data_IF_598035703852
#
_entry.id   IF_598035703852
#
_cell.length_a   1.000
_cell.length_b   1.000
_cell.length_c   1.000
_cell.angle_alpha   90.00
_cell.angle_beta   90.00
_cell.angle_gamma   90.00
#
_symmetry.space_group_name_H-M   'P 1'
#
loop_
_entity.id
_entity.type
_entity.pdbx_description
1 polymer ?
#
# COMPACT_ATOMS: atom_id res chain seq x y z
N UNK A 1 -21.00 -28.94 -6.64
CA UNK A 1 -19.66 -29.30 -6.34
C UNK A 1 -19.71 -29.20 -5.15
N UNK A 2 -19.50 -30.07 -4.01
CA UNK A 2 -19.04 -30.14 -2.39
C UNK A 2 -17.96 -30.19 -1.94
N UNK A 3 -16.92 -28.97 -1.81
CA UNK A 3 -15.81 -29.12 -1.69
C UNK A 3 -15.94 -29.89 -0.41
N UNK A 4 -14.29 -30.39 -0.62
CA UNK A 4 -13.62 -31.61 0.29
C UNK A 4 -13.27 -30.76 1.42
N UNK A 5 -14.05 -30.16 2.76
CA UNK A 5 -13.38 -29.50 4.01
C UNK A 5 -12.74 -30.49 4.16
N UNK A 6 -12.30 -31.40 4.21
CA UNK A 6 -11.46 -32.81 4.99
C UNK A 6 -10.26 -32.34 4.08
N UNK A 7 -10.13 -32.28 3.19
CA UNK A 7 -9.03 -32.48 1.88
C UNK A 7 -8.25 -31.11 2.19
N UNK A 8 -8.98 -29.94 2.65
CA UNK A 8 -8.44 -28.70 3.15
C UNK A 8 -8.46 -28.47 4.36
N UNK A 9 -8.74 -29.47 5.02
CA UNK A 9 -8.34 -29.08 7.00
C UNK A 9 -7.00 -29.63 6.90
N UNK A 10 -7.09 -31.13 6.74
CA UNK A 10 -6.00 -32.02 6.54
C UNK A 10 -4.62 -31.43 6.00
N UNK A 11 -4.51 -30.89 4.63
CA UNK A 11 -3.94 -29.91 3.98
C UNK A 11 -3.36 -29.16 3.47
N UNK A 12 -3.85 -28.26 4.64
CA UNK A 12 -4.11 -26.39 4.87
C UNK A 12 -2.58 -26.49 5.34
N UNK A 13 -1.88 -27.12 5.46
CA UNK A 13 -0.47 -27.08 5.07
C UNK A 13 0.04 -26.73 4.09
N UNK A 14 -0.40 -26.43 2.80
CA UNK A 14 0.09 -25.75 1.16
C UNK A 14 0.82 -24.77 1.79
N UNK A 15 2.20 -25.11 1.88
CA UNK A 15 3.26 -23.98 1.90
C UNK A 15 2.78 -22.91 2.33
N UNK A 16 3.21 -22.23 4.02
CA UNK A 16 3.61 -20.37 4.19
C UNK A 16 4.26 -19.65 2.75
N UNK A 17 4.61 -20.04 1.75
CA UNK A 17 5.18 -19.57 0.63
C UNK A 17 4.25 -19.54 -0.84
N UNK A 18 2.92 -20.43 -0.69
CA UNK A 18 1.65 -19.47 -1.32
C UNK A 18 1.17 -18.49 -1.36
N UNK A 19 1.50 -17.41 -1.88
CA UNK A 19 0.95 -15.87 -2.22
C UNK A 19 0.26 -15.93 -3.18
N UNK A 20 -0.59 -16.79 -3.79
CA UNK A 20 -1.68 -16.54 -4.12
C UNK A 20 -2.40 -18.07 -4.51
N UNK A 21 -3.97 -18.27 -4.55
CA UNK A 21 -4.49 -18.88 -5.16
C UNK A 21 -5.54 -18.83 -6.25
N UNK A 22 -5.05 -18.99 -7.81
CA UNK A 22 -6.04 -18.74 -8.48
C UNK A 22 -7.15 -19.72 -9.64
N UNK A 23 -8.00 -19.79 -9.55
CA UNK A 23 -9.23 -20.14 -9.95
C UNK A 23 -9.10 -19.44 -11.98
N UNK A 24 -8.83 -20.00 -12.75
CA UNK A 24 -9.16 -19.49 -14.42
C UNK A 24 -9.73 -19.98 -15.22
N UNK A 25 -10.83 -18.61 -15.38
CA UNK A 25 -11.92 -18.97 -16.68
C UNK A 25 -11.33 -18.63 -18.14
N UNK A 26 -12.41 -19.39 -19.24
CA UNK A 26 -11.66 -18.58 -20.30
C UNK A 26 -12.23 -17.30 -20.76
N UNK A 27 -11.67 -16.68 -21.68
CA UNK A 27 -12.12 -14.93 -21.61
C UNK A 27 -13.60 -14.62 -22.01
N UNK A 28 -14.29 -16.00 -22.93
CA UNK A 28 -16.12 -15.75 -23.05
C UNK A 28 -16.53 -15.83 -21.81
N UNK A 29 -15.96 -16.81 -20.88
CA UNK A 29 -16.76 -16.65 -19.62
C UNK A 29 -17.76 -15.32 -19.20
N UNK A 30 -16.57 -13.74 -19.34
CA UNK A 30 -17.20 -13.09 -19.16
C UNK A 30 -18.58 -12.55 -19.86
N UNK A 31 -18.77 -13.43 -21.02
CA UNK A 31 -20.06 -13.04 -21.87
C UNK A 31 -21.01 -14.23 -21.85
N UNK A 32 -20.43 -14.92 -21.57
CA UNK A 32 -21.35 -16.09 -21.56
C UNK A 32 -21.50 -16.65 -20.40
N UNK A 33 -21.30 -16.48 -19.09
CA UNK A 33 -21.86 -16.85 -17.91
C UNK A 33 -21.98 -15.85 -16.85
N UNK A 34 -22.91 -15.56 -16.61
CA UNK A 34 -23.89 -14.25 -16.13
C UNK A 34 -23.79 -14.67 -14.12
N UNK A 35 -23.85 -16.20 -14.09
CA UNK A 35 -23.96 -16.66 -12.78
C UNK A 35 -21.63 -15.96 -12.42
N UNK A 36 -20.97 -16.60 -13.44
CA UNK A 36 -19.43 -16.17 -13.06
C UNK A 36 -19.01 -15.26 -12.97
N UNK A 37 -19.99 -14.11 -13.30
CA UNK A 37 -19.63 -12.74 -13.20
C UNK A 37 -20.48 -12.42 -11.92
N UNK A 38 -21.64 -12.32 -12.00
CA UNK A 38 -22.30 -12.45 -10.68
C UNK A 38 -21.52 -13.21 -9.78
N UNK A 39 -21.11 -14.27 -9.60
CA UNK A 39 -20.30 -14.60 -8.22
C UNK A 39 -19.11 -13.55 -8.04
N UNK A 40 -18.23 -13.27 -9.00
CA UNK A 40 -16.80 -12.67 -8.96
C UNK A 40 -17.65 -11.36 -8.42
N UNK A 41 -18.64 -10.69 -8.67
CA UNK A 41 -19.14 -9.11 -8.29
C UNK A 41 -19.19 -9.59 -6.57
N UNK A 42 -19.88 -10.89 -5.90
CA UNK A 42 -20.32 -11.54 -5.10
C UNK A 42 -18.89 -11.40 -4.16
N UNK A 43 -18.04 -11.74 -4.47
CA UNK A 43 -16.95 -12.06 -3.90
C UNK A 43 -16.27 -10.80 -3.64
N UNK A 44 -15.90 -9.50 -4.74
CA UNK A 44 -15.62 -8.50 -4.41
C UNK A 44 -16.18 -7.53 -3.30
N UNK A 45 -17.55 -7.33 -3.24
CA UNK A 45 -18.81 -7.19 -2.63
C UNK A 45 -18.68 -7.84 -0.90
N UNK A 46 -17.37 -8.75 -0.92
CA UNK A 46 -17.43 -9.45 0.78
C UNK A 46 -18.91 -9.79 0.77
N UNK A 47 -19.72 -10.38 0.18
CA UNK A 47 -21.30 -11.34 0.05
C UNK A 47 -20.98 -12.73 -0.06
N UNK A 48 -19.88 -13.35 -0.48
CA UNK A 48 -19.66 -14.50 -1.08
C UNK A 48 -17.88 -14.73 -0.55
N UNK A 49 -17.49 -16.05 0.12
CA UNK A 49 -16.53 -16.52 0.13
C UNK A 49 -16.27 -17.29 -1.00
N UNK A 50 -14.78 -17.40 -1.41
CA UNK A 50 -13.93 -18.23 -2.41
C UNK A 50 -12.60 -18.44 -1.76
N UNK A 51 -12.48 -19.69 -1.85
CA UNK A 51 -10.75 -20.22 -1.39
C UNK A 51 -9.93 -19.80 -2.22
N UNK A 52 -10.54 -19.22 -3.29
CA UNK A 52 -9.54 -18.62 -4.45
C UNK A 52 -9.50 -17.43 -4.17
N UNK A 53 -7.99 -16.56 -4.22
CA UNK A 53 -7.61 -15.65 -3.64
C UNK A 53 -8.01 -14.44 -5.14
N UNK A 54 -8.07 -15.10 -6.58
CA UNK A 54 -8.51 -14.71 -7.46
C UNK A 54 -9.04 -15.34 -8.33
N UNK A 55 -9.98 -14.65 -9.00
CA UNK A 55 -10.88 -15.27 -10.09
C UNK A 55 -10.25 -14.42 -11.56
N UNK A 56 -9.90 -15.33 -11.81
CA UNK A 56 -8.98 -14.77 -13.16
C UNK A 56 -9.56 -14.84 -14.51
N UNK A 57 -9.93 -14.28 -15.98
CA UNK A 57 -9.84 -14.81 -16.88
C UNK A 57 -8.70 -15.19 -17.22
N UNK A 58 -7.93 -16.13 -18.29
CA UNK A 58 -6.50 -15.96 -19.27
C UNK A 58 -5.99 -14.92 -19.80
N UNK A 59 -7.12 -14.09 -20.03
CA UNK A 59 -6.33 -12.38 -20.38
C UNK A 59 -6.12 -11.66 -19.37
N UNK A 60 -6.77 -11.78 -17.91
CA UNK A 60 -6.45 -10.93 -17.03
C UNK A 60 -4.96 -11.47 -16.17
N UNK A 61 -4.94 -13.18 -16.25
CA UNK A 61 -4.28 -14.08 -15.17
C UNK A 61 -2.82 -13.13 -15.85
N UNK A 62 -2.91 -13.24 -17.56
CA UNK A 62 -1.99 -12.78 -18.17
C UNK A 62 -0.79 -11.65 -17.59
N UNK A 63 -2.22 -10.37 -17.92
CA UNK A 63 -1.54 -8.81 -16.81
C UNK A 63 -0.89 -9.71 -15.73
N UNK A 64 -1.66 -10.29 -14.86
CA UNK A 64 -1.20 -10.89 -13.89
C UNK A 64 0.22 -10.91 -13.41
N UNK A 65 0.65 -12.10 -14.00
CA UNK A 65 1.96 -13.01 -14.25
C UNK A 65 3.05 -11.65 -15.14
N UNK A 66 2.65 -10.95 -16.20
CA UNK A 66 3.67 -9.48 -16.45
C UNK A 66 3.94 -8.71 -15.30
N UNK A 67 2.60 -8.54 -14.79
CA UNK A 67 2.85 -7.60 -13.72
C UNK A 67 3.84 -8.17 -12.43
N UNK A 68 3.17 -9.07 -11.95
CA UNK A 68 4.36 -10.33 -10.84
C UNK A 68 5.95 -10.23 -11.63
N UNK A 69 6.03 -10.59 -12.65
CA UNK A 69 6.83 -10.52 -13.08
C UNK A 69 7.74 -9.45 -13.30
N UNK A 70 7.24 -8.14 -13.96
CA UNK A 70 7.86 -6.98 -13.56
C UNK A 70 8.34 -6.66 -12.09
N UNK A 71 7.64 -6.86 -11.49
CA UNK A 71 8.16 -6.79 -9.93
C UNK A 71 9.14 -7.88 -9.36
N UNK A 72 9.08 -9.08 -9.98
CA UNK A 72 10.37 -9.89 -9.46
C UNK A 72 11.75 -9.59 -9.91
N UNK A 73 11.48 -9.24 -11.23
CA UNK A 73 12.62 -8.88 -12.00
C UNK A 73 13.00 -7.59 -11.31
N UNK A 74 12.26 -7.05 -11.18
CA UNK A 74 12.76 -5.31 -10.30
C UNK A 74 13.46 -5.77 -9.07
N UNK A 75 12.76 -6.51 -8.31
CA UNK A 75 13.47 -7.77 -7.21
C UNK A 75 14.70 -8.29 -7.10
N UNK A 76 15.12 -9.04 -8.60
CA UNK A 76 16.04 -9.73 -9.00
C UNK A 76 16.99 -9.06 -9.54
N UNK A 77 17.01 -7.96 -10.13
CA UNK A 77 17.68 -6.72 -10.26
C UNK A 77 18.62 -5.97 -8.93
N UNK A 78 17.56 -6.06 -8.25
CA UNK A 78 18.03 -5.65 -6.66
C UNK A 78 19.26 -6.38 -6.43
N UNK A 79 19.00 -7.75 -6.66
CA UNK A 79 19.14 -8.63 -5.70
C UNK A 79 20.67 -9.56 -6.24
N UNK A 80 21.14 -8.96 -7.81
CA UNK A 80 22.16 -9.63 -8.45
C UNK A 80 23.31 -8.77 -8.46
N UNK A 81 23.45 -7.50 -7.54
CA UNK A 81 24.71 -6.86 -7.80
C UNK A 81 24.88 -6.60 -6.16
N UNK A 82 25.27 -8.35 -6.08
CA UNK A 82 25.94 -8.29 -4.14
C UNK A 82 27.32 -8.05 -4.72
N UNK A 83 28.06 -6.87 -4.56
CA UNK A 83 29.51 -6.84 -3.71
C UNK A 83 29.31 -5.00 -3.60
N UNK A 84 29.70 -5.10 -1.84
CA UNK A 84 30.12 -4.38 -1.28
C UNK A 84 29.84 -2.59 -1.22
N UNK A 85 28.35 -2.14 -1.50
CA UNK A 85 27.67 -1.05 -1.40
C UNK A 85 26.70 -0.92 -0.31
N UNK A 86 26.75 -0.36 0.66
CA UNK A 86 25.61 0.36 1.40
C UNK A 86 24.40 0.72 0.58
N UNK A 87 23.64 0.33 -0.32
CA UNK A 87 22.38 0.94 -1.35
C UNK A 87 21.61 0.17 -0.89
N UNK A 88 20.25 0.55 -1.38
CA UNK A 88 18.59 0.27 -1.53
C UNK A 88 18.18 -1.10 -0.93
N UNK A 89 18.90 -2.52 -1.39
CA UNK A 89 18.23 -3.24 -1.04
C UNK A 89 18.96 -3.58 0.85
N UNK A 90 19.90 -2.99 1.37
CA UNK A 90 20.13 -3.12 2.71
C UNK A 90 18.54 -1.94 3.23
N UNK A 91 18.42 -1.32 2.98
CA UNK A 91 17.09 -0.11 3.30
C UNK A 91 15.81 -1.19 3.11
N UNK A 92 15.28 -1.73 2.24
CA UNK A 92 14.25 -2.72 2.08
C UNK A 92 14.42 -3.66 3.02
N UNK A 93 15.96 -4.40 3.26
CA UNK A 93 15.77 -5.56 4.29
C UNK A 93 15.33 -5.07 5.81
N UNK A 94 15.88 -3.66 5.99
CA UNK A 94 15.25 -3.11 7.05
C UNK A 94 14.22 -2.93 7.33
N UNK A 95 13.33 -2.18 6.68
CA UNK A 95 12.04 -2.13 6.35
C UNK A 95 10.88 -3.74 6.58
N UNK A 96 11.51 -5.02 5.66
CA UNK A 96 10.82 -5.87 6.00
C UNK A 96 11.20 -6.59 6.90
N UNK A 97 12.35 -6.57 8.15
CA UNK A 97 12.69 -6.76 8.98
C UNK A 97 12.04 -5.88 10.01
N UNK A 98 11.64 -4.94 10.11
CA UNK A 98 10.56 -3.81 11.15
C UNK A 98 8.91 -3.81 11.04
N UNK A 99 8.39 -4.68 9.43
CA UNK A 99 7.30 -5.40 9.80
C UNK A 99 7.23 -6.30 10.43
N UNK A 100 8.22 -7.96 10.36
CA UNK A 100 8.00 -8.68 10.68
C UNK A 100 8.07 -8.59 12.46
N UNK A 101 8.64 -7.23 13.11
CA UNK A 101 9.45 -6.99 13.97
C UNK A 101 7.77 -6.94 15.04
N UNK A 102 7.05 -5.77 13.87
CA UNK A 102 5.71 -4.74 14.32
C UNK A 102 4.50 -6.43 14.82
N UNK A 103 4.51 -7.44 13.62
CA UNK A 103 3.69 -8.42 13.81
C UNK A 103 4.60 -9.18 15.00
N UNK A 104 5.41 -9.93 15.12
CA UNK A 104 5.66 -10.22 16.70
C UNK A 104 5.44 -9.65 18.00
N UNK A 105 5.84 -8.20 18.25
CA UNK A 105 5.46 -7.86 19.00
C UNK A 105 3.45 -7.12 19.56
N UNK A 106 3.33 -7.62 18.35
CA UNK A 106 1.89 -7.05 18.46
C UNK A 106 1.09 -8.04 18.58
N UNK A 107 1.80 -9.75 18.38
CA UNK A 107 0.83 -10.96 18.57
C UNK A 107 1.45 -11.62 19.38
N UNK A 108 2.28 -10.53 20.72
CA UNK A 108 3.19 -11.08 21.72
C UNK A 108 1.50 -11.48 23.23
N UNK A 109 0.70 -11.75 23.42
CA UNK A 109 -0.20 -11.71 25.06
C UNK A 109 0.54 -11.35 25.81
N UNK A 110 1.81 -11.51 26.26
CA UNK A 110 2.63 -10.98 27.63
C UNK A 110 2.38 -9.33 27.22
N UNK A 111 2.91 -9.09 26.26
CA UNK A 111 2.59 -7.09 26.51
C UNK A 111 1.18 -6.96 26.09
N UNK A 112 0.33 -7.57 25.94
CA UNK A 112 -0.74 -7.17 25.76
C UNK A 112 -1.37 -6.97 27.24
N UNK A 113 -1.26 -8.27 27.86
CA UNK A 113 -1.39 -8.01 29.70
C UNK A 113 -0.42 -7.12 29.97
N UNK A 114 0.37 -7.05 29.97
CA UNK A 114 1.35 -5.52 30.67
C UNK A 114 0.74 -4.32 30.14
N UNK A 115 0.51 -4.38 29.15
CA UNK A 115 0.03 -3.19 28.22
C UNK A 115 -1.32 -2.84 29.59
N UNK A 116 -2.25 -3.64 29.44
CA UNK A 116 -3.70 -3.74 30.61
C UNK A 116 -3.45 -3.42 32.08
N UNK A 117 -2.36 -3.80 32.11
CA UNK A 117 -1.96 -3.44 33.55
C UNK A 117 -0.86 -2.15 34.01
N UNK A 118 -0.70 -1.43 32.51
CA UNK A 118 0.21 0.24 32.72
C UNK A 118 1.95 -0.19 33.16
N UNK A 119 1.80 -1.44 32.64
CA UNK A 119 3.61 -2.02 32.68
C UNK A 119 4.61 -2.47 31.87
N UNK A 120 3.38 -2.35 30.74
CA UNK A 120 4.45 -3.04 29.46
C UNK A 120 5.67 -1.64 29.07
N UNK A 121 6.74 -2.50 28.88
CA UNK A 121 7.87 -1.46 28.62
C UNK A 121 8.25 -1.16 27.29
N UNK A 122 7.32 -1.87 26.14
CA UNK A 122 7.62 -2.56 25.69
C UNK A 122 7.39 -0.92 24.11
N UNK A 123 8.39 -0.38 23.70
CA UNK A 123 8.20 1.74 23.28
C UNK A 123 7.13 1.10 22.05
N UNK A 124 7.27 0.24 20.97
CA UNK A 124 6.66 0.39 19.89
C UNK A 124 5.00 -0.53 20.09
N UNK A 125 5.02 -1.20 21.01
CA UNK A 125 3.77 -1.68 21.29
C UNK A 125 3.14 -0.56 22.03
N UNK A 126 3.33 0.01 22.78
CA UNK A 126 2.64 1.31 23.39
C UNK A 126 2.65 2.46 22.69
N UNK A 127 3.28 2.76 21.48
CA UNK A 127 2.89 3.65 21.09
C UNK A 127 1.81 3.32 19.90
N UNK A 128 1.71 2.05 19.31
CA UNK A 128 0.86 0.93 18.55
C UNK A 128 -0.43 1.41 19.48
N UNK A 129 -0.60 0.40 20.47
CA UNK A 129 -2.00 0.55 21.05
C UNK A 129 -2.42 1.83 21.41
N UNK A 130 -1.34 3.19 22.08
CA UNK A 130 -1.64 4.58 22.01
C UNK A 130 -2.30 5.35 21.55
N UNK A 131 -2.07 4.69 19.81
CA UNK A 131 -3.00 5.22 18.96
C UNK A 131 -4.55 4.83 18.60
N UNK A 132 -4.14 3.45 18.11
CA UNK A 132 -5.43 2.52 18.54
C UNK A 132 -6.81 2.77 19.32
N UNK A 133 -6.12 2.55 20.21
CA UNK A 133 -7.01 3.10 21.99
C UNK A 133 -7.25 4.70 21.87
N UNK A 134 -8.11 4.81 20.99
CA UNK A 134 -9.00 6.49 21.07
C UNK A 134 -9.93 6.68 21.75
N UNK A 135 -11.52 7.46 21.48
CA UNK A 135 -12.67 7.40 22.00
C UNK A 135 -13.01 6.36 21.49
N UNK A 136 -12.63 5.48 20.48
CA UNK A 136 -13.61 4.24 19.73
C UNK A 136 -13.09 2.93 20.30
N UNK A 137 -11.74 2.77 21.14
CA UNK A 137 -11.30 1.64 21.46
C UNK A 137 -11.29 1.86 22.79
N UNK A 138 -11.48 1.34 24.02
CA UNK A 138 -11.17 1.29 25.07
C UNK A 138 -9.99 -0.11 25.04
N UNK A 139 -8.77 0.46 26.12
CA UNK A 139 -7.70 -0.39 26.41
C UNK A 139 -8.34 -1.75 27.00
N UNK A 140 -8.77 -1.21 28.19
CA UNK A 140 -9.62 -2.53 28.78
C UNK A 140 -10.65 -3.26 28.57
N UNK A 141 -10.72 -3.08 26.97
CA UNK A 141 -12.07 -4.04 26.43
C UNK A 141 -11.51 -4.80 25.57
N UNK A 142 -9.54 -4.63 25.39
CA UNK A 142 -9.03 -5.38 24.62
C UNK A 142 -8.81 -6.81 25.03
N UNK A 143 -9.43 -8.23 24.24
CA UNK A 143 -9.45 -9.54 24.72
C UNK A 143 -8.57 -9.94 24.09
N UNK A 144 -7.62 -9.27 22.62
CA UNK A 144 -6.83 -9.80 21.87
C UNK A 144 -6.47 -9.32 20.86
N UNK A 145 -5.02 -9.41 20.17
CA UNK A 145 -4.30 -8.64 19.30
C UNK A 145 -4.31 -9.87 18.45
N UNK A 146 -4.86 -9.65 16.91
CA UNK A 146 -3.40 -10.68 15.89
C UNK A 146 -3.04 -9.49 14.64
N UNK A 147 -1.59 -9.95 14.39
CA UNK A 147 -1.55 -9.06 13.16
C UNK A 147 -0.82 -10.22 12.61
N UNK A 148 -0.70 -9.24 11.23
CA UNK A 148 -0.24 -10.34 9.76
C UNK A 148 0.95 -9.26 8.66
N UNK A 149 1.66 -9.39 8.58
CA UNK A 149 2.31 -8.66 7.20
C UNK A 149 2.06 -9.17 6.02
N UNK A 150 0.84 -10.23 6.28
CA UNK A 150 0.33 -11.11 4.48
C UNK A 150 -0.67 -10.05 4.12
N UNK A 151 -0.28 -9.37 2.92
CA UNK A 151 -1.72 -8.64 2.61
C UNK A 151 -1.98 -9.09 1.32
N UNK A 152 -2.90 -8.59 0.70
CA UNK A 152 -3.43 -9.57 -0.83
C UNK A 152 -2.32 -8.56 -1.49
N UNK A 153 -2.60 -8.92 -2.60
CA UNK A 153 -1.64 -8.23 -3.59
C UNK A 153 -3.15 -7.28 -4.46
N UNK A 154 -3.22 -5.93 -4.98
CA UNK A 154 -3.78 -5.55 -5.80
C UNK A 154 -4.06 -6.04 -7.00
N UNK A 155 -5.43 -5.67 -7.49
CA UNK A 155 -6.14 -6.91 -8.55
C UNK A 155 -4.98 -6.51 -10.22
N UNK A 156 -3.91 -6.08 -9.78
CA UNK A 156 -2.66 -5.80 -10.90
C UNK A 156 -1.75 -6.22 -10.27
N UNK A 157 -1.72 -7.00 -9.11
CA UNK A 157 -0.61 -7.83 -8.58
C UNK A 157 0.49 -6.64 -7.92
N UNK A 158 0.44 -5.69 -8.05
CA UNK A 158 1.32 -4.79 -7.05
C UNK A 158 0.80 -4.75 -5.56
N UNK A 159 1.63 -4.29 -4.84
CA UNK A 159 1.96 -3.83 -3.22
C UNK A 159 0.43 -3.38 -2.57
N UNK A 160 -0.19 -3.52 -1.89
CA UNK A 160 -1.27 -2.62 -1.47
C UNK A 160 -0.24 -1.79 -0.45
N UNK A 161 -1.06 -0.24 0.04
CA UNK A 161 -0.38 0.63 0.57
C UNK A 161 -0.15 0.24 2.39
N UNK A 162 -1.35 -0.87 2.69
CA UNK A 162 -0.87 -1.64 3.95
C UNK A 162 0.31 -2.44 3.89
N UNK A 163 1.21 -2.48 5.28
CA UNK A 163 2.22 -2.99 5.48
C UNK A 163 1.87 -3.94 6.20
N UNK A 164 1.09 -3.97 7.46
CA UNK A 164 0.56 -4.91 8.54
C UNK A 164 -0.95 -4.10 8.88
N UNK A 165 -1.45 -5.48 8.52
CA UNK A 165 -2.92 -6.01 9.33
C UNK A 165 -2.89 -6.29 10.82
N UNK A 166 -3.72 -5.53 11.51
CA UNK A 166 -3.66 -5.50 12.57
C UNK A 166 -5.34 -5.96 13.27
N UNK A 167 -5.78 -6.98 13.91
CA UNK A 167 -7.09 -6.88 14.29
C UNK A 167 -7.20 -7.17 15.97
N UNK A 168 -8.43 -6.23 15.99
CA UNK A 168 -7.85 -6.30 17.65
C UNK A 168 -9.37 -6.47 17.96
N UNK A 169 -9.88 -8.32 18.92
CA UNK A 169 -10.71 -8.00 19.41
C UNK A 169 -11.26 -8.33 20.91
N UNK A 170 -12.51 -7.63 20.91
CA UNK A 170 -12.75 -6.53 22.37
C UNK A 170 -13.67 -7.97 22.82
N UNK A 171 -13.73 -7.57 24.18
CA UNK A 171 -14.71 -8.91 25.22
C UNK A 171 -15.82 -8.93 25.10
N UNK A 172 -16.26 -8.01 24.17
CA UNK A 172 -17.57 -8.25 23.64
C UNK A 172 -17.97 -9.01 22.29
N UNK A 173 -16.83 -9.78 21.70
CA UNK A 173 -16.38 -10.09 20.75
C UNK A 173 -16.29 -9.36 19.43
N UNK A 174 -16.54 -8.22 19.44
CA UNK A 174 -16.41 -6.97 18.32
C UNK A 174 -14.91 -7.16 17.58
N UNK A 175 -14.82 -7.03 16.43
CA UNK A 175 -13.42 -7.30 15.75
C UNK A 175 -13.23 -5.97 15.38
N UNK A 176 -12.19 -4.85 15.62
CA UNK A 176 -11.69 -4.12 15.12
C UNK A 176 -10.25 -4.02 14.01
N UNK A 177 -10.40 -3.54 12.54
CA UNK A 177 -9.24 -3.99 11.76
C UNK A 177 -8.59 -2.56 11.75
N UNK A 178 -7.45 -2.46 11.69
CA UNK A 178 -6.28 -1.46 11.69
C UNK A 178 -5.11 -1.74 10.65
N UNK A 179 -5.28 -0.95 9.81
CA UNK A 179 -4.31 -0.78 8.98
C UNK A 179 -2.70 0.13 9.00
N UNK A 180 -1.78 -0.41 8.83
CA UNK A 180 -1.02 0.05 9.13
C UNK A 180 0.22 0.15 7.90
N UNK A 181 0.80 1.15 7.56
CA UNK A 181 2.21 1.42 6.71
C UNK A 181 3.08 1.48 7.58
N UNK A 182 4.32 0.73 6.93
CA UNK A 182 5.65 1.23 7.91
C UNK A 182 6.63 2.13 6.86
N UNK A 183 7.37 2.79 7.87
CA UNK A 183 8.49 3.37 7.30
C UNK A 183 9.51 3.51 8.19
N UNK A 184 11.22 2.71 7.69
CA UNK A 184 12.28 2.75 9.12
C UNK A 184 13.31 3.79 7.89
N UNK A 185 13.15 5.29 8.84
CA UNK A 185 14.27 5.77 7.88
C UNK A 185 15.01 7.06 8.70
N UNK A 186 16.19 7.47 8.47
CA UNK A 186 16.62 8.71 9.24
C UNK A 186 16.87 9.77 8.44
N UNK A 187 16.43 9.47 7.37
CA UNK A 187 15.90 11.03 6.13
C UNK A 187 14.99 11.46 6.60
N UNK A 188 14.66 12.91 6.26
CA UNK A 188 13.67 13.55 6.26
C UNK A 188 12.85 13.54 5.13
N UNK A 189 13.29 13.07 4.37
CA UNK A 189 12.40 12.91 2.91
C UNK A 189 12.62 10.98 2.71
N UNK A 190 11.79 10.18 2.70
CA UNK A 190 11.74 9.26 1.92
C UNK A 190 10.37 8.81 1.26
N UNK A 191 11.01 7.77 0.07
CA UNK A 191 9.79 7.31 -0.80
C UNK A 191 8.58 7.25 -0.39
N UNK A 192 7.50 7.50 -0.90
CA UNK A 192 5.81 6.81 -0.64
C UNK A 192 5.94 5.48 -1.42
N UNK A 193 6.41 5.58 -2.94
CA UNK A 193 5.87 4.84 -3.84
C UNK A 193 6.26 4.82 -5.07
N UNK A 194 6.19 4.31 -6.37
CA UNK A 194 6.46 4.92 -7.93
C UNK A 194 5.25 4.65 -8.34
N UNK A 195 4.86 4.88 -9.38
CA UNK A 195 3.90 4.81 -10.65
C UNK A 195 4.00 4.76 -12.04
N UNK A 196 3.15 4.34 -12.19
CA UNK A 196 3.57 4.96 -14.15
C UNK A 196 2.25 6.03 -14.10
N UNK A 197 2.03 6.93 -15.44
CA UNK A 197 1.52 8.13 -15.84
C UNK A 197 -0.01 7.53 -15.83
N UNK A 198 0.14 6.22 -16.44
CA UNK A 198 -0.92 5.67 -16.56
C UNK A 198 -1.95 5.42 -15.25
N UNK A 199 -1.29 5.10 -13.84
CA UNK A 199 -1.93 4.92 -12.64
C UNK A 199 -2.39 6.31 -12.18
N UNK A 200 -1.60 7.78 -12.28
CA UNK A 200 -2.05 8.72 -12.37
C UNK A 200 -3.76 8.94 -12.95
N UNK A 201 -3.29 8.86 -14.52
CA UNK A 201 -4.52 9.15 -15.58
C UNK A 201 -5.73 8.01 -14.57
N UNK A 202 -5.42 7.00 -14.64
CA UNK A 202 -6.66 5.89 -14.20
C UNK A 202 -7.49 6.74 -12.70
N UNK A 203 -6.68 7.01 -11.78
CA UNK A 203 -6.89 7.42 -10.49
C UNK A 203 -7.19 8.77 -10.30
N UNK A 204 -6.95 9.68 -11.23
CA UNK A 204 -7.51 11.08 -11.06
C UNK A 204 -8.99 11.16 -12.01
N UNK A 205 -8.88 9.84 -13.08
CA UNK A 205 -9.60 9.80 -14.37
C UNK A 205 -10.01 10.90 -15.10
N UNK A 206 -8.57 11.30 -15.37
CA UNK A 206 -7.92 12.11 -16.27
C UNK A 206 -7.75 11.88 -17.97
N UNK A 207 -8.27 11.34 -18.38
CA UNK A 207 -8.38 10.53 -20.05
C UNK A 207 -8.26 11.70 -20.61
N UNK A 208 -7.83 11.87 -21.64
CA UNK A 208 -7.78 12.30 -22.81
C UNK A 208 -7.85 14.05 -22.71
N UNK A 209 -7.10 14.37 -21.63
CA UNK A 209 -7.07 15.61 -20.95
C UNK A 209 -5.66 16.26 -21.24
N UNK A 210 -5.54 17.22 -20.79
CA UNK A 210 -4.26 18.11 -21.34
C UNK A 210 -2.96 17.50 -19.92
N UNK A 211 -4.04 17.48 -18.83
CA UNK A 211 -3.66 16.68 -17.62
C UNK A 211 -2.83 15.45 -17.62
N UNK A 212 -3.29 14.34 -18.24
CA UNK A 212 -2.72 13.43 -18.57
C UNK A 212 -1.16 13.69 -19.27
N UNK A 213 -1.45 14.28 -20.50
CA UNK A 213 -0.32 14.80 -21.74
C UNK A 213 1.27 14.94 -20.25
N UNK A 214 0.63 16.07 -19.92
CA UNK A 214 1.70 16.50 -18.22
C UNK A 214 2.34 15.71 -17.36
N UNK A 215 1.56 14.60 -17.43
CA UNK A 215 2.22 13.35 -16.51
C UNK A 215 3.14 12.07 -17.41
N UNK A 216 2.62 12.29 -18.54
CA UNK A 216 3.26 11.45 -19.67
C UNK A 216 5.03 12.13 -20.05
N UNK A 217 4.38 13.67 -20.41
CA UNK A 217 5.88 14.42 -19.87
C UNK A 217 6.64 14.13 -19.23
N UNK A 218 6.01 14.18 -17.94
CA UNK A 218 6.52 14.58 -16.26
C UNK A 218 7.16 12.78 -16.48
N UNK A 219 6.68 11.75 -17.08
CA UNK A 219 7.39 10.49 -16.70
C UNK A 219 8.67 10.33 -17.49
N UNK A 220 8.43 11.02 -19.25
CA UNK A 220 9.70 11.33 -20.02
C UNK A 220 10.85 11.83 -19.47
N UNK A 221 10.34 12.94 -18.72
CA UNK A 221 11.71 13.94 -18.20
C UNK A 221 11.50 13.94 -16.89
N UNK A 222 11.91 13.14 -15.58
CA UNK A 222 11.24 13.20 -14.68
C UNK A 222 12.21 13.61 -13.35
N UNK A 223 12.45 14.94 -13.91
CA UNK A 223 13.21 15.22 -13.22
C UNK A 223 12.76 17.73 -13.27
N UNK A 224 12.37 18.19 -12.41
CA UNK A 224 11.83 19.15 -12.74
C UNK A 224 12.48 20.32 -13.64
N UNK A 225 14.14 20.12 -13.75
CA UNK A 225 14.72 20.82 -14.91
C UNK A 225 14.31 20.52 -16.39
N UNK A 226 13.94 18.92 -16.54
CA UNK A 226 14.30 18.60 -17.81
C UNK A 226 12.61 18.14 -18.17
N UNK A 227 11.78 18.10 -17.18
CA UNK A 227 10.05 18.50 -17.30
C UNK A 227 10.18 19.70 -17.95
N UNK A 228 10.26 20.45 -17.38
CA UNK A 228 9.86 22.34 -17.97
C UNK A 228 10.54 22.57 -19.04
N UNK A 229 12.09 22.32 -19.10
CA UNK A 229 13.01 22.13 -20.69
C UNK A 229 12.29 21.70 -21.55
N UNK A 230 11.60 20.33 -21.40
CA UNK A 230 11.37 19.57 -22.86
C UNK A 230 9.28 19.61 -22.82
N UNK A 231 8.72 20.87 -22.32
CA UNK A 231 7.43 21.31 -22.37
C UNK A 231 7.45 21.95 -23.98
N UNK A 232 6.16 21.18 -24.52
CA UNK A 232 6.05 21.73 -26.30
C UNK A 232 5.19 22.95 -26.19
N UNK A 233 5.25 23.72 -26.96
CA UNK A 233 4.37 24.83 -27.24
C UNK A 233 2.91 24.69 -26.85
N UNK A 234 2.54 25.66 -25.95
CA UNK A 234 1.24 25.63 -25.16
C UNK A 234 1.36 24.99 -23.93
N UNK A 235 2.61 24.72 -23.77
CA UNK A 235 3.04 23.93 -22.44
C UNK A 235 3.57 24.55 -20.95
N UNK A 236 3.40 25.00 -20.08
CA UNK A 236 4.21 25.54 -19.70
C UNK A 236 3.80 25.29 -17.58
N UNK A 237 4.69 24.81 -16.64
CA UNK A 237 4.98 24.13 -15.28
C UNK A 237 3.22 25.29 -14.48
N UNK A 238 3.03 26.31 -14.70
CA UNK A 238 1.43 27.32 -14.49
C UNK A 238 0.57 26.50 -14.42
N UNK A 239 0.18 26.31 -16.10
CA UNK A 239 -1.47 25.58 -16.52
C UNK A 239 -0.93 24.01 -16.28
N UNK A 240 0.09 23.34 -15.34
CA UNK A 240 0.00 21.62 -14.85
C UNK A 240 -0.25 21.82 -13.51
N UNK A 241 0.46 22.92 -13.03
CA UNK A 241 -0.33 23.24 -11.53
C UNK A 241 -1.67 23.93 -11.53
N UNK A 242 -2.38 24.52 -12.09
CA UNK A 242 -3.35 25.00 -12.00
C UNK A 242 -4.20 23.53 -12.51
N UNK A 243 -3.80 22.86 -13.22
CA UNK A 243 -4.73 21.74 -13.56
C UNK A 243 -4.57 20.46 -12.83
N UNK A 244 -3.87 20.34 -12.43
CA UNK A 244 -3.82 19.19 -11.07
C UNK A 244 -4.32 20.04 -9.99
N UNK A 245 -4.62 21.11 -9.47
CA UNK A 245 -4.98 21.94 -8.29
C UNK A 245 -6.70 21.09 -7.34
N UNK A 246 -7.51 20.65 -8.75
CA UNK A 246 -8.61 19.90 -8.34
C UNK A 246 -8.72 18.26 -7.74
N UNK A 247 -7.71 18.37 -7.75
CA UNK A 247 -6.97 17.00 -7.14
C UNK A 247 -5.74 16.62 -6.24
N UNK A 248 -5.40 17.59 -6.12
CA UNK A 248 -4.14 17.54 -4.77
C UNK A 248 -4.53 16.62 -3.92
N UNK A 249 -5.82 16.99 -3.44
CA UNK A 249 -6.58 15.78 -1.93
C UNK A 249 -6.56 14.51 -2.55
N UNK A 250 -6.86 14.18 -3.76
CA UNK A 250 -7.13 12.75 -3.95
C UNK A 250 -5.65 11.91 -3.84
N UNK A 251 -4.64 12.87 -5.00
CA UNK A 251 -4.25 12.68 -5.76
C UNK A 251 -2.98 12.24 -4.25
N UNK A 252 -2.99 12.70 -3.32
CA UNK A 252 -2.09 12.79 -1.56
C UNK A 252 -2.76 11.54 -0.67
N UNK A 253 -3.98 11.70 -0.90
CA UNK A 253 -5.07 10.44 -0.44
C UNK A 253 -4.41 9.54 -1.21
N UNK A 254 -4.58 9.17 -2.22
CA UNK A 254 -4.19 7.69 -2.96
C UNK A 254 -2.33 7.46 -2.92
N UNK A 255 -1.59 8.48 -2.65
CA UNK A 255 -0.48 8.38 -3.00
C UNK A 255 0.15 7.30 -1.75
N UNK A 256 -0.68 8.57 -0.49
CA UNK A 256 -0.14 7.82 1.09
C UNK A 256 -0.68 6.54 1.65
N UNK A 257 -2.49 6.56 0.83
CA UNK A 257 -3.23 5.35 1.98
C UNK A 257 -3.55 4.13 0.70
N UNK A 258 -3.12 4.61 -0.27
CA UNK A 258 -4.01 3.92 -1.30
C UNK A 258 -5.25 3.81 -1.87
N UNK A 259 -5.87 4.91 -0.69
CA UNK A 259 -7.60 5.31 -1.59
C UNK A 259 -7.63 5.72 -3.34
N UNK A 260 -8.99 5.65 -3.32
CA UNK A 260 -9.54 6.08 -4.72
C UNK A 260 -9.20 5.30 -5.65
N UNK A 261 -8.18 4.40 -5.79
CA UNK A 261 -8.08 3.21 -6.97
C UNK A 261 -9.05 2.43 -7.22
N UNK A 262 -10.02 2.61 -7.38
CA UNK A 262 -11.23 1.87 -7.15
C UNK A 262 -11.35 0.58 -8.05
N UNK A 263 -10.58 0.26 -9.46
CA UNK A 263 -10.50 -1.14 -10.20
C UNK A 263 -9.96 -1.96 -9.57
N UNK A 264 -8.67 -1.48 -8.85
CA UNK A 264 -7.41 -1.98 -8.25
C UNK A 264 -7.48 -2.12 -7.12
N UNK A 265 -8.01 -1.92 -5.97
CA UNK A 265 -8.69 -1.92 -4.78
C UNK A 265 -9.48 -3.49 -4.75
N UNK A 266 -8.88 -4.16 -4.13
CA UNK A 266 -9.63 -5.67 -4.22
C UNK A 266 -10.89 -6.49 -2.81
N UNK A 267 -9.78 -5.35 -1.71
CA UNK A 267 -10.19 -5.36 -0.78
C UNK A 267 -10.00 -4.40 0.16
N UNK A 268 -11.20 -3.31 0.23
CA UNK A 268 -10.62 -1.66 0.78
C UNK A 268 -10.48 -1.78 2.41
N UNK A 269 -10.84 -2.83 2.94
CA UNK A 269 -10.73 -2.37 4.67
C UNK A 269 -9.33 -2.80 4.95
N UNK A 270 -8.87 -3.85 4.00
CA UNK A 270 -7.55 -4.30 4.99
C UNK A 270 -6.04 -4.06 3.72
N UNK A 271 -6.56 -3.50 2.59
CA UNK A 271 -5.06 -2.89 1.22
C UNK A 271 -5.46 -1.40 1.40
N UNK A 272 -6.53 -0.33 2.36
CA UNK A 272 -6.13 0.96 2.62
C UNK A 272 -5.24 1.15 3.28
N UNK A 273 -4.49 2.09 3.61
CA UNK A 273 -3.70 2.00 5.13
C UNK A 273 -4.21 3.34 6.03
N UNK A 274 -4.53 3.14 6.79
CA UNK A 274 -5.53 4.08 7.97
C UNK A 274 -4.18 4.86 8.86
N UNK A 275 -3.03 4.03 9.06
CA UNK A 275 -1.76 4.75 10.12
C UNK A 275 -0.56 4.35 9.40
N UNK A 276 -0.17 5.55 9.54
CA UNK A 276 1.53 5.96 9.58
C UNK A 276 1.98 5.41 10.67
N UNK A 277 3.67 4.50 10.65
CA UNK A 277 4.44 4.40 11.46
C UNK A 277 5.55 4.42 11.01
N UNK A 278 6.42 5.94 11.71
CA UNK A 278 7.77 5.92 11.37
C UNK A 278 8.42 5.52 12.36
N UNK A 279 9.48 4.77 12.16
CA UNK A 279 10.43 4.39 12.65
C UNK A 279 11.85 5.12 12.36
N UNK A 280 12.46 6.27 13.47
CA UNK A 280 13.18 6.55 13.21
C UNK A 280 15.02 5.82 14.34
N UNK A 281 15.97 6.35 14.11
CA UNK A 281 17.12 5.83 15.35
C UNK A 281 16.74 6.21 16.80
N UNK A 282 15.85 7.28 16.65
CA UNK A 282 15.65 7.95 17.53
C UNK A 282 14.10 8.04 18.63
N UNK A 283 13.23 7.86 17.60
CA UNK A 283 11.66 8.03 17.88
C UNK A 283 11.21 6.86 17.21
N UNK A 284 9.85 6.55 17.74
CA UNK A 284 9.05 6.24 16.93
C UNK A 284 7.70 6.89 17.37
N UNK A 285 7.29 7.24 15.83
CA UNK A 285 5.73 8.11 15.74
C UNK A 285 5.04 6.99 14.83
N UNK A 286 3.98 7.01 15.98
CA UNK A 286 2.63 6.56 15.06
C UNK A 286 1.43 7.32 14.87
N UNK A 287 0.65 8.26 13.72
CA UNK A 287 -0.57 8.75 14.16
C UNK A 287 -1.35 7.67 13.28
N UNK A 288 -2.77 8.46 13.21
CA UNK A 288 -3.62 8.21 11.59
C UNK A 288 -3.42 9.00 10.26
N UNK A 289 -3.16 8.09 9.12
CA UNK A 289 -3.04 9.31 8.11
C UNK A 289 -3.37 10.04 7.76
N UNK A 290 -5.11 10.74 8.00
CA UNK A 290 -5.24 11.61 7.63
C UNK A 290 -4.84 12.97 8.54
N UNK A 291 -4.47 12.76 10.43
CA UNK A 291 -3.62 13.96 11.10
C UNK A 291 -2.49 14.06 10.37
N UNK A 292 -2.01 12.82 10.02
CA UNK A 292 -0.26 13.13 9.25
C UNK A 292 -0.79 14.07 7.74
N UNK A 293 -1.42 13.59 6.91
CA UNK A 293 -1.74 14.04 5.16
C UNK A 293 -1.88 15.96 6.07
N UNK A 294 -2.96 15.87 6.76
CA UNK A 294 -2.41 17.51 7.43
C UNK A 294 -1.77 18.08 7.85
N UNK A 295 -0.93 17.55 8.29
CA UNK A 295 0.44 17.60 9.09
C UNK A 295 1.36 17.92 7.36
N UNK A 296 1.86 17.07 7.15
CA UNK A 296 2.42 17.48 6.22
C UNK A 296 2.04 18.63 4.87
N UNK A 297 0.48 18.71 5.08
CA UNK A 297 -0.05 19.68 3.91
C UNK A 297 0.21 20.68 3.99
N UNK A 298 0.35 21.41 5.69
CA UNK A 298 0.42 22.40 6.51
C UNK A 298 1.80 22.76 6.68
N UNK A 299 2.72 21.50 6.93
CA UNK A 299 4.50 22.06 7.37
C UNK A 299 5.01 22.14 6.58
N UNK A 300 4.89 21.56 5.30
CA UNK A 300 5.91 21.04 4.34
C UNK A 300 5.75 21.79 2.77
N UNK A 301 7.27 22.23 2.37
CA UNK A 301 7.22 22.77 1.12
C UNK A 301 6.61 22.38 -0.34
N UNK A 302 5.53 23.33 -0.55
CA UNK A 302 4.80 22.11 -1.66
C UNK A 302 5.48 22.37 -3.10
N UNK A 303 5.52 21.46 -4.19
CA UNK A 303 5.33 21.13 -5.54
C UNK A 303 4.11 20.72 -6.42
N UNK A 304 3.76 21.66 -7.14
CA UNK A 304 2.91 21.19 -7.73
C UNK A 304 1.48 21.25 -7.21
N UNK A 305 1.82 22.29 -6.10
CA UNK A 305 0.40 22.02 -4.79
C UNK A 305 0.83 20.95 -4.21
N UNK A 306 1.31 19.84 -4.34
CA UNK A 306 1.50 18.67 -3.40
C UNK A 306 2.53 18.64 -2.16
N UNK A 307 2.61 18.31 -1.44
CA UNK A 307 3.54 17.85 -0.06
C UNK A 307 4.88 16.76 -0.62
N UNK A 308 4.84 16.58 -2.17
CA UNK A 308 5.89 15.69 -2.38
C UNK A 308 7.00 16.51 -3.35
N UNK A 309 8.28 15.75 -3.34
CA UNK A 309 9.09 15.23 -4.33
C UNK A 309 8.76 14.70 -5.43
N UNK A 310 9.49 15.47 -6.34
CA UNK A 310 8.51 14.28 -7.64
C UNK A 310 9.87 13.72 -8.60
N UNK A 311 10.69 12.82 -8.72
CA UNK A 311 11.45 12.05 -9.12
C UNK A 311 11.01 10.54 -10.44
N UNK A 312 12.17 9.77 -10.06
CA UNK A 312 12.53 8.32 -10.98
C UNK A 312 12.89 7.72 -10.02
N UNK A 313 12.81 6.50 -9.59
CA UNK A 313 13.81 5.09 -8.86
C UNK A 313 14.85 4.74 -9.69
N UNK A 314 15.50 4.20 -9.08
CA UNK A 314 17.40 4.38 -9.27
C UNK A 314 16.81 3.40 -10.21
N UNK A 315 17.55 3.41 -11.72
CA UNK A 315 17.46 2.22 -13.14
C UNK A 315 16.25 2.69 -13.71
N UNK A 316 15.18 3.55 -13.12
CA UNK A 316 13.85 3.64 -14.06
C UNK A 316 13.72 4.44 -14.82
N UNK A 317 14.37 5.91 -15.13
CA UNK A 317 14.40 6.89 -15.87
C UNK A 317 13.33 6.67 -16.75
N UNK A 318 12.85 7.87 -17.20
CA UNK A 318 11.56 7.37 -18.74
C UNK A 318 10.51 6.51 -18.21
N UNK A 319 10.71 5.53 -17.11
CA UNK A 319 9.29 4.21 -17.22
C UNK A 319 8.30 4.84 -16.07
N UNK A 320 8.62 5.25 -14.69
CA UNK A 320 8.00 5.32 -13.66
C UNK A 320 8.80 6.62 -13.24
N UNK A 321 7.41 7.29 -12.38
CA UNK A 321 7.22 8.49 -11.58
C UNK A 321 7.19 8.31 -10.36
N UNK A 322 8.37 8.27 -8.98
CA UNK A 322 8.62 8.39 -7.91
C UNK A 322 8.63 9.35 -7.15
N UNK A 323 7.17 9.76 -6.27
CA UNK A 323 6.68 10.69 -5.13
C UNK A 323 7.18 10.07 -4.05
N UNK A 324 8.37 11.11 -3.25
CA UNK A 324 9.07 11.45 -1.89
C UNK A 324 8.11 12.10 -1.21
N UNK A 325 7.69 11.39 0.35
CA UNK A 325 6.96 12.69 1.47
C UNK A 325 8.09 12.94 2.16
N UNK A 326 7.96 13.90 3.10
CA UNK A 326 8.86 14.21 4.13
C UNK A 326 8.80 13.73 5.34
N UNK A 327 9.61 13.66 6.30
CA UNK A 327 9.36 12.45 7.45
C UNK A 327 9.13 14.05 8.29
N UNK A 328 7.99 13.79 8.85
CA UNK A 328 7.19 15.09 10.28
C UNK A 328 7.00 14.15 11.39
N UNK A 329 8.25 14.12 12.48
CA UNK A 329 7.84 13.63 13.73
C UNK A 329 7.54 14.31 14.81
N UNK A 330 7.58 15.07 14.84
CA UNK A 330 7.69 16.77 16.03
C UNK A 330 6.31 17.53 15.99
#
# INVERSE_FOLDING_TARGET
MAYDIQGVLYNSSISSNIIASIVLYPDSEIDVNPSFVSFREEIKNGKAFSPASHLFTIREFKEFLENHKVAVESELEESKEEDLIKDGSYYGKAGNALEKEVVKILNNKEYLKQYNEDKCEEVLFNSLLGQFCNKELNKNNIRSISSTNTVQKLAKGGNAKTDVIITITTNNGESHIKTLSIKRSKATVVSCHDYKYNDFVRVLKIENTKLEEYFKLFQANPTYSAFEKNLPDGFNIKDFEERLTPYIEKLTQWVLTGQHDDINLIDYETQISEYVLIVTNTQVYCNNFMSYINKINSKSKKKFGVPFSWTYPSKQRGKRIQLKMPILID
#
